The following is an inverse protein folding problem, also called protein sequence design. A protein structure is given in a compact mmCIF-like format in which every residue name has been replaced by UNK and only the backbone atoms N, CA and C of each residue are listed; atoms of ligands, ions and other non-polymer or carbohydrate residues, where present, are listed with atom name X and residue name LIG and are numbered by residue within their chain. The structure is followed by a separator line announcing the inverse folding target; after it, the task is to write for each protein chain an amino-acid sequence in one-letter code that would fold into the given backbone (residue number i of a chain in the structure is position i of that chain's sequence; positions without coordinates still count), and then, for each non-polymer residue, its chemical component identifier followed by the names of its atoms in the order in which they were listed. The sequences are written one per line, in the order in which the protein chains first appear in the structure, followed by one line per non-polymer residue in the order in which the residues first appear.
data_IF_168512950888
#
_entry.id   IF_168512950888
#
_cell.length_a   1.000
_cell.length_b   1.000
_cell.length_c   1.000
_cell.angle_alpha   90.00
_cell.angle_beta   90.00
_cell.angle_gamma   90.00
#
_symmetry.space_group_name_H-M   'P 1'
#
loop_
_entity.id
_entity.type
_entity.pdbx_description
1 polymer ?
#
# COMPACT_ATOMS: atom_id res chain seq x y z
N UNK A 1 0.78 14.04 9.46
CA UNK A 1 1.15 12.62 9.30
C UNK A 1 0.67 12.00 10.59
N UNK A 2 -0.08 11.21 10.25
CA UNK A 2 -0.61 9.84 10.95
C UNK A 2 0.19 8.21 10.82
N UNK A 3 0.45 7.65 12.13
CA UNK A 3 0.63 6.39 12.08
C UNK A 3 0.04 5.34 12.57
N UNK A 4 -0.08 4.35 12.46
CA UNK A 4 -0.66 3.22 13.36
C UNK A 4 0.79 1.72 13.20
N UNK A 5 0.47 1.14 14.06
CA UNK A 5 1.19 -0.14 14.16
C UNK A 5 0.04 -1.20 14.75
N UNK A 6 0.44 -2.58 13.59
CA UNK A 6 -0.94 -3.89 14.06
C UNK A 6 -0.41 -5.16 13.44
N UNK A 7 -0.80 -5.77 14.28
CA UNK A 7 -0.52 -7.16 13.83
C UNK A 7 -0.91 -7.35 12.47
N UNK A 8 0.17 -8.01 11.51
CA UNK A 8 0.14 -7.88 9.99
C UNK A 8 -0.56 -9.38 9.58
N UNK A 9 -2.15 -9.31 9.95
CA UNK A 9 -2.98 -10.40 10.34
C UNK A 9 -4.32 -9.99 8.90
N UNK A 10 -4.81 -10.83 8.15
CA UNK A 10 -5.77 -10.79 7.46
C UNK A 10 -6.92 -10.10 7.88
N UNK A 11 -7.49 -10.66 8.80
CA UNK A 11 -8.41 -10.16 9.97
C UNK A 11 -8.48 -8.51 10.29
N UNK A 12 -7.08 -8.13 10.28
CA UNK A 12 -6.98 -6.83 10.65
C UNK A 12 -6.69 -5.19 9.43
N UNK A 13 -7.61 -6.30 8.10
CA UNK A 13 -7.39 -5.28 6.94
C UNK A 13 -8.59 -4.13 6.87
N UNK A 14 -9.44 -4.07 7.75
CA UNK A 14 -10.12 -3.24 7.93
C UNK A 14 -9.76 -2.00 8.93
N UNK A 15 -9.23 -2.53 9.69
CA UNK A 15 -8.93 -1.17 11.01
C UNK A 15 -8.02 -0.64 10.07
N UNK A 16 -6.90 -1.11 9.17
CA UNK A 16 -6.13 -0.50 8.57
C UNK A 16 -6.88 0.47 7.35
N UNK A 17 -7.90 -0.15 6.56
CA UNK A 17 -8.57 0.56 6.07
C UNK A 17 -9.07 1.70 6.44
N UNK A 18 -9.80 1.66 7.80
CA UNK A 18 -10.73 2.60 8.16
C UNK A 18 -9.40 3.90 8.62
N UNK A 19 -8.52 3.49 9.11
CA UNK A 19 -6.95 4.49 9.80
C UNK A 19 -6.64 5.47 8.12
N UNK A 20 -6.65 4.27 6.99
CA UNK A 20 -5.97 5.18 6.22
C UNK A 20 -7.24 6.23 5.59
N UNK A 21 -8.39 5.98 5.82
CA UNK A 21 -9.31 6.54 5.04
C UNK A 21 -9.79 7.41 5.73
N UNK A 22 -9.66 7.56 6.93
CA UNK A 22 -10.06 8.67 8.16
C UNK A 22 -8.83 9.87 8.17
N UNK A 23 -7.74 9.58 7.61
CA UNK A 23 -6.79 10.05 7.51
C UNK A 23 -7.17 11.20 6.23
N UNK A 24 -7.16 10.56 5.18
CA UNK A 24 -7.41 10.67 3.91
C UNK A 24 -8.46 12.02 4.02
N UNK A 25 -9.52 11.44 4.35
CA UNK A 25 -10.96 12.97 4.42
C UNK A 25 -10.96 13.94 5.16
N UNK A 26 -9.52 13.84 5.78
CA UNK A 26 -9.56 15.11 6.23
C UNK A 26 -8.51 16.44 5.50
N UNK A 27 -8.51 15.80 4.47
CA UNK A 27 -8.06 16.71 3.07
C UNK A 27 -8.88 16.65 2.19
N UNK A 28 -9.59 15.47 1.51
CA UNK A 28 -10.63 15.31 0.70
C UNK A 28 -11.49 14.13 0.56
N UNK A 29 -12.03 14.87 -0.50
CA UNK A 29 -13.57 13.64 -0.58
C UNK A 29 -13.40 12.75 -1.34
N UNK A 30 -12.34 13.22 -2.62
CA UNK A 30 -12.66 12.42 -4.16
C UNK A 30 -12.68 10.95 -4.09
N UNK A 31 -13.43 10.59 -4.16
CA UNK A 31 -14.36 8.97 -3.90
C UNK A 31 -13.44 8.18 -5.12
N UNK A 32 -13.00 8.83 -5.80
CA UNK A 32 -12.03 7.77 -6.97
C UNK A 32 -10.51 7.97 -6.33
N UNK A 33 -9.96 8.41 -5.66
CA UNK A 33 -8.81 8.24 -5.04
C UNK A 33 -8.76 7.72 -3.55
N UNK A 34 -9.82 7.91 -3.29
CA UNK A 34 -9.77 7.10 -1.89
C UNK A 34 -9.76 5.77 -2.44
N UNK A 35 -11.06 5.39 -3.11
CA UNK A 35 -11.07 4.02 -3.80
C UNK A 35 -9.85 3.20 -3.82
N UNK A 36 -8.47 3.82 -5.26
CA UNK A 36 -7.42 3.31 -5.27
C UNK A 36 -6.59 3.45 -4.31
N UNK A 37 -6.32 4.34 -3.22
CA UNK A 37 -5.44 3.95 -2.54
C UNK A 37 -6.32 2.88 -1.41
N UNK A 38 -7.56 2.74 -1.03
CA UNK A 38 -8.02 0.91 -0.65
C UNK A 38 -7.64 0.16 -1.14
N UNK A 39 -7.64 0.06 -3.09
CA UNK A 39 -6.82 -0.91 -3.42
C UNK A 39 -5.40 -1.43 -2.84
N UNK A 40 -4.65 -0.22 -3.00
CA UNK A 40 -3.54 -0.67 -2.56
C UNK A 40 -2.92 -0.70 -1.05
N UNK A 41 -3.82 -0.41 -0.37
CA UNK A 41 -3.67 -0.89 1.13
C UNK A 41 -3.87 -2.25 1.38
N UNK A 42 -5.31 -2.48 0.29
CA UNK A 42 -5.71 -4.49 0.65
C UNK A 42 -4.76 -4.98 0.02
N UNK A 43 -3.67 -4.57 -1.03
CA UNK A 43 -2.82 -5.19 -1.70
C UNK A 43 -1.85 -5.69 -1.16
N UNK A 44 -1.11 -4.39 -0.98
CA UNK A 44 0.25 -4.57 0.07
C UNK A 44 -0.25 -5.10 1.34
N UNK A 45 -1.49 -4.67 2.52
CA UNK A 45 -0.80 -5.46 3.78
C UNK A 45 -1.37 -6.61 3.57
N UNK A 46 -2.00 -7.24 2.74
CA UNK A 46 -2.34 -9.05 2.78
C UNK A 46 -1.37 -9.41 2.24
N UNK A 47 -0.70 -8.69 1.34
CA UNK A 47 0.68 -9.62 0.94
C UNK A 47 2.24 -9.55 2.29
N UNK A 48 1.88 -8.17 3.12
CA UNK A 48 2.80 -8.41 4.38
C UNK A 48 1.99 -9.82 4.95
N UNK A 49 0.54 -9.57 5.36
CA UNK A 49 0.39 -10.41 5.89
C UNK A 49 0.53 -12.04 5.76
N UNK A 50 0.69 -12.53 4.48
CA UNK A 50 0.90 -13.63 3.46
C UNK A 50 2.26 -14.20 3.62
N UNK A 51 3.01 -13.26 3.70
CA UNK A 51 4.74 -13.01 3.33
C UNK A 51 5.70 -12.81 3.95
N UNK A 52 5.55 -11.83 4.83
CA UNK A 52 6.51 -11.13 5.32
C UNK A 52 7.25 -12.32 6.64
N UNK A 53 5.97 -13.34 7.55
CA UNK A 53 6.45 -13.60 8.47
C UNK A 53 6.50 -15.21 8.69
N UNK A 54 5.97 -15.42 7.07
CA UNK A 54 5.39 -17.07 7.04
C UNK A 54 6.82 -17.19 7.85
N UNK A 55 6.42 -18.63 8.01
CA UNK A 55 5.62 -19.50 9.06
C UNK A 55 4.99 -18.52 10.13
N UNK A 56 5.53 -17.44 10.73
CA UNK A 56 4.95 -16.99 11.93
C UNK A 56 4.40 -15.82 11.40
N UNK A 57 3.71 -14.78 12.50
CA UNK A 57 3.38 -13.90 12.51
C UNK A 57 4.28 -12.16 13.04
N UNK A 58 4.12 -11.20 12.59
CA UNK A 58 4.27 -10.16 12.89
C UNK A 58 3.39 -8.95 12.81
N UNK A 59 4.18 -7.67 13.29
CA UNK A 59 3.43 -6.69 13.25
C UNK A 59 3.74 -5.94 11.86
N UNK A 60 2.88 -4.66 11.56
CA UNK A 60 2.85 -4.10 10.58
C UNK A 60 3.11 -2.18 10.79
N UNK A 61 3.83 -1.67 10.48
CA UNK A 61 3.38 -0.28 10.63
C UNK A 61 3.17 0.45 9.46
N UNK A 62 1.89 1.60 9.12
CA UNK A 62 1.40 1.92 8.44
C UNK A 62 1.42 3.68 8.58
N UNK A 63 2.07 4.32 7.85
CA UNK A 63 2.07 5.89 8.09
C UNK A 63 1.27 5.99 6.73
N UNK A 64 1.01 6.95 6.85
CA UNK A 64 0.03 8.10 5.83
C UNK A 64 0.18 9.32 6.20
N UNK A 65 0.71 10.18 5.18
CA UNK A 65 1.01 11.79 4.75
C UNK A 65 0.08 12.57 4.08
N UNK A 66 -0.43 13.40 3.97
CA UNK A 66 -1.18 13.91 2.80
C UNK A 66 -0.84 15.37 2.75
N UNK A 67 -0.13 15.76 1.88
CA UNK A 67 0.88 17.15 1.69
C UNK A 67 0.02 17.74 0.50
N UNK A 68 0.46 19.13 0.54
CA UNK A 68 0.07 20.31 -0.63
C UNK A 68 -1.12 20.60 0.17
N UNK A 69 -0.80 22.09 0.00
CA UNK A 69 -1.90 23.64 0.48
C UNK A 69 -1.82 24.35 -0.43
N UNK A 70 -2.73 24.67 -1.27
CA UNK A 70 -3.79 23.98 -1.65
C UNK A 70 -3.72 22.41 -2.62
N UNK A 71 -3.09 22.80 -3.40
CA UNK A 71 -2.48 21.18 -4.47
C UNK A 71 -1.05 21.81 -5.32
N UNK A 72 -1.04 20.53 -6.02
CA UNK A 72 -2.38 19.18 -5.99
C UNK A 72 -1.86 18.25 -4.50
N UNK A 73 -2.40 18.24 -4.50
CA UNK A 73 -3.03 17.14 -2.90
C UNK A 73 -1.95 15.97 -3.22
N UNK A 74 -0.78 15.11 -2.24
CA UNK A 74 -0.20 14.02 -2.54
C UNK A 74 -0.13 13.04 -1.10
N UNK A 75 -0.39 12.14 -1.66
CA UNK A 75 -0.48 11.01 -0.45
C UNK A 75 0.78 10.15 -0.74
N UNK A 76 1.43 10.08 0.80
CA UNK A 76 2.30 9.38 0.65
C UNK A 76 1.97 8.23 1.70
N UNK A 77 2.12 6.95 1.31
CA UNK A 77 2.00 5.65 2.23
C UNK A 77 2.68 4.73 2.20
N UNK A 78 3.20 4.47 3.50
CA UNK A 78 4.43 4.07 3.89
C UNK A 78 4.06 2.42 4.87
N UNK A 79 4.89 1.50 3.97
CA UNK A 79 4.19 0.41 4.77
C UNK A 79 5.65 -0.31 5.82
N UNK A 80 5.55 -0.56 6.65
CA UNK A 80 7.11 -0.86 7.21
C UNK A 80 6.80 -2.27 8.01
N UNK A 81 7.86 -3.19 8.07
CA UNK A 81 7.79 -4.39 8.51
C UNK A 81 8.47 -4.99 8.68
N UNK A 82 9.12 -6.11 10.03
CA UNK A 82 10.36 -6.66 10.22
C UNK A 82 10.55 -8.24 9.62
N UNK A 83 9.90 -8.61 8.90
CA UNK A 83 9.61 -9.78 8.55
C UNK A 83 10.56 -10.02 7.02
N UNK A 84 10.79 -11.20 6.63
CA UNK A 84 12.10 -11.66 5.48
C UNK A 84 12.10 -10.64 4.61
N UNK A 85 13.16 -10.33 4.36
CA UNK A 85 13.76 -9.38 2.63
C UNK A 85 12.89 -9.86 1.85
N UNK A 86 11.93 -8.83 1.44
CA UNK A 86 11.06 -9.26 0.05
C UNK A 86 10.80 -7.72 -0.85
N UNK A 87 11.35 -7.72 -1.63
CA UNK A 87 11.28 -6.76 -2.87
C UNK A 87 9.96 -7.01 -3.47
N UNK A 88 8.76 -6.78 -3.29
CA UNK A 88 7.83 -6.91 -4.29
C UNK A 88 7.60 -5.96 -5.68
N UNK A 89 8.44 -5.22 -5.79
CA UNK A 89 9.03 -4.64 -7.09
C UNK A 89 9.81 -5.13 -8.13
N UNK A 90 10.62 -6.22 -7.75
CA UNK A 90 11.44 -6.93 -8.55
C UNK A 90 10.54 -8.15 -9.06
N UNK A 91 9.14 -8.13 -8.73
CA UNK A 91 8.57 -9.39 -9.80
C UNK A 91 8.04 -8.76 -10.87
N UNK A 92 8.16 -9.66 -11.80
CA UNK A 92 7.79 -9.26 -13.18
C UNK A 92 6.04 -9.39 -13.69
N UNK A 93 5.33 -8.34 -14.11
CA UNK A 93 4.65 -8.60 -14.60
C UNK A 93 3.88 -9.87 -15.41
N UNK A 94 2.76 -10.21 -15.31
CA UNK A 94 1.98 -11.46 -15.65
C UNK A 94 2.03 -10.93 -17.27
N UNK A 95 2.65 -12.43 -17.91
CA UNK A 95 3.00 -11.93 -19.74
C UNK A 95 1.77 -13.11 -20.24
N UNK A 96 1.04 -14.16 -19.28
CA UNK A 96 0.07 -14.83 -19.71
C UNK A 96 -0.93 -15.00 -18.74
N UNK A 97 -2.15 -15.55 -19.53
CA UNK A 97 -3.18 -15.74 -18.30
C UNK A 97 -2.43 -17.41 -17.73
N UNK A 98 -1.84 -18.08 -18.04
CA UNK A 98 -1.25 -19.51 -17.38
C UNK A 98 -0.80 -18.84 -16.34
N UNK A 99 -0.14 -17.46 -16.43
CA UNK A 99 1.17 -16.97 -15.05
C UNK A 99 0.35 -16.57 -14.38
N UNK A 100 -0.86 -15.92 -14.62
CA UNK A 100 -1.94 -15.71 -13.79
C UNK A 100 -2.66 -16.05 -13.02
N UNK A 101 -2.90 -17.26 -13.63
CA UNK A 101 -3.67 -18.51 -13.09
C UNK A 101 -3.29 -19.17 -11.68
N UNK A 102 -1.63 -19.10 -11.67
CA UNK A 102 -0.82 -20.07 -11.01
C UNK A 102 -0.30 -19.02 -9.95
N UNK A 103 -0.62 -17.60 -10.69
CA UNK A 103 0.38 -16.41 -9.29
C UNK A 103 -0.55 -16.22 -7.90
N UNK A 104 -0.17 -16.51 -7.24
CA UNK A 104 -0.45 -16.05 -6.01
C UNK A 104 -1.20 -14.86 -5.97
N UNK A 105 -2.49 -14.56 -4.81
CA UNK A 105 -3.31 -13.02 -5.17
C UNK A 105 -2.07 -11.88 -4.78
N UNK A 106 -0.96 -11.81 -4.29
CA UNK A 106 -0.36 -10.77 -3.85
C UNK A 106 0.81 -10.33 -5.41
N UNK A 107 1.42 -11.79 -5.68
CA UNK A 107 1.73 -11.00 -7.48
C UNK A 107 1.38 -10.20 -8.48
N UNK A 108 0.04 -10.28 -8.42
CA UNK A 108 -0.85 -9.71 -9.18
C UNK A 108 -1.16 -8.43 -8.69
N UNK A 109 -1.88 -8.36 -7.32
CA UNK A 109 -1.96 -7.53 -6.40
C UNK A 109 -0.82 -6.22 -7.13
N UNK A 110 0.35 -6.49 -6.51
CA UNK A 110 1.54 -5.35 -6.84
C UNK A 110 1.42 -4.73 -7.91
N UNK A 111 1.53 -5.85 -9.35
CA UNK A 111 1.12 -4.99 -10.60
C UNK A 111 0.13 -4.09 -10.87
N UNK A 112 -0.79 -4.20 -9.62
CA UNK A 112 -2.07 -3.53 -9.85
C UNK A 112 -1.87 -2.32 -9.39
N UNK A 113 -1.11 -2.23 -7.68
CA UNK A 113 -0.63 -1.14 -7.82
C UNK A 113 0.01 -0.35 -8.39
N UNK A 114 1.47 -0.77 -8.50
CA UNK A 114 2.37 -0.34 -9.96
C UNK A 114 1.67 0.90 -10.76
N UNK A 115 0.36 0.16 -11.52
CA UNK A 115 -0.22 0.87 -12.39
C UNK A 115 -1.06 2.05 -11.87
N UNK A 116 -1.56 2.09 -10.70
CA UNK A 116 -2.75 2.88 -10.02
C UNK A 116 -1.92 4.10 -9.69
N UNK A 117 -0.33 3.74 -8.71
CA UNK A 117 0.36 5.18 -8.08
C UNK A 117 1.00 5.95 -9.12
N UNK A 118 1.43 6.92 -8.81
CA UNK A 118 2.32 7.99 -9.45
C UNK A 118 3.41 7.39 -9.07
N UNK A 119 4.02 6.85 -8.05
CA UNK A 119 5.31 6.79 -7.53
C UNK A 119 5.54 5.21 -6.64
N UNK A 120 6.31 4.40 -6.54
CA UNK A 120 6.59 3.78 -5.95
C UNK A 120 8.16 3.38 -5.08
N UNK A 121 8.55 2.87 -4.22
CA UNK A 121 9.58 2.85 -3.82
C UNK A 121 9.52 1.58 -2.39
N UNK A 122 10.85 0.79 -2.43
CA UNK A 122 11.15 -0.02 -1.79
C UNK A 122 12.22 -0.42 -1.26
N UNK A 123 12.92 -0.14 0.20
CA UNK A 123 14.48 -0.57 0.22
C UNK A 123 13.89 -1.52 1.46
N UNK A 124 15.38 -2.41 2.59
CA UNK A 124 15.22 -3.14 3.24
C UNK A 124 16.23 -2.13 4.05
N UNK A 125 16.19 -1.52 5.19
CA UNK A 125 17.38 -1.01 5.98
C UNK A 125 16.52 -1.21 7.32
N UNK A 126 17.94 -1.75 8.16
CA UNK A 126 18.39 -2.30 9.65
C UNK A 126 16.66 -3.03 10.06
N UNK A 127 17.12 -3.98 8.99
CA UNK A 127 16.09 -5.29 9.73
C UNK A 127 14.53 -5.01 9.12
N UNK A 128 14.28 -3.91 8.56
CA UNK A 128 12.68 -3.76 8.35
C UNK A 128 12.55 -3.53 6.77
N UNK A 129 11.50 -4.35 5.82
CA UNK A 129 11.01 -3.68 4.81
C UNK A 129 10.40 -2.71 4.65
N UNK A 130 10.52 -1.71 3.87
CA UNK A 130 9.94 -0.25 3.65
C UNK A 130 9.40 -0.12 2.82
N UNK A 131 7.89 0.02 2.29
CA UNK A 131 7.27 0.19 1.11
C UNK A 131 6.74 1.28 1.01
N UNK A 132 6.65 2.04 0.11
CA UNK A 132 6.28 3.29 0.05
C UNK A 132 5.35 3.76 -1.31
N UNK A 133 3.97 4.43 -1.24
CA UNK A 133 3.50 4.56 -2.44
C UNK A 133 3.13 6.40 -2.26
N UNK A 134 2.96 6.99 -3.61
CA UNK A 134 2.66 8.25 -3.88
C UNK A 134 1.62 8.16 -4.56
N UNK A 135 0.68 9.22 -4.05
CA UNK A 135 -0.26 8.94 -5.17
C UNK A 135 -0.62 10.42 -5.16
N UNK A 136 -0.90 11.31 -6.03
CA UNK A 136 -1.48 12.44 -6.42
C UNK A 136 -2.60 12.63 -6.97
N UNK A 137 -3.34 13.77 -6.70
CA UNK A 137 -4.51 14.09 -7.01
C UNK A 137 -4.68 15.06 -7.76
N UNK A 138 -5.07 15.17 -8.96
CA UNK A 138 -4.85 16.35 -10.27
C UNK A 138 -5.52 17.57 -9.80
N UNK A 139 -5.25 19.10 -9.63
CA UNK A 139 -5.64 20.03 -9.50
C UNK A 139 -7.38 19.95 -10.21
N UNK A 140 -7.43 19.79 -11.48
CA UNK A 140 -8.66 19.32 -12.00
C UNK A 140 -9.56 18.05 -11.59
N UNK A 141 -9.00 17.19 -10.66
CA UNK A 141 -9.83 16.21 -10.14
C UNK A 141 -11.18 16.95 -9.07
N UNK A 142 -10.56 18.14 -8.64
CA UNK A 142 -11.54 19.30 -7.95
C UNK A 142 -12.52 19.52 -8.36
N UNK A 143 -12.37 19.88 -9.46
CA UNK A 143 -13.68 20.39 -10.34
C UNK A 143 -14.73 19.88 -10.15
#
# INVERSE_FOLDING_TARGET
MAEMEIDAVRENLKEVFDFVTAELKTRTEDKKLIRQIKLCVEEIFLNISSYAYNPGTGSAKIKVSVEGNPVPIRVYLTFMDNGHPFDPLSEEAPDTEAELDDREAGGLGIFLVKNTVDGISYEYKEGQNILTIVKELPVDSEA
#
